data_IF_614640357836
#
_entry.id   IF_614640357836
#
_cell.length_a   1.000
_cell.length_b   1.000
_cell.length_c   1.000
_cell.angle_alpha   90.00
_cell.angle_beta   90.00
_cell.angle_gamma   90.00
#
_symmetry.space_group_name_H-M   'P 1'
#
loop_
_entity.id
_entity.type
_entity.pdbx_description
1 polymer ?
#
# COMPACT_ATOMS: atom_id res chain seq x y z
N UNK A 1 -1.69 5.70 -5.69
CA UNK A 1 -1.98 6.42 -7.04
C UNK A 1 -3.20 6.59 -7.86
N UNK A 2 -3.11 6.96 -8.83
CA UNK A 2 -4.65 7.24 -9.26
C UNK A 2 -5.22 6.02 -9.88
N UNK A 3 -4.15 5.58 -10.74
CA UNK A 3 -4.52 3.83 -11.21
C UNK A 3 -4.38 2.61 -10.39
N UNK A 4 -4.02 2.45 -9.81
CA UNK A 4 -3.23 2.03 -8.17
C UNK A 4 -4.80 1.87 -7.01
N UNK A 5 -5.03 3.23 -7.08
CA UNK A 5 -5.71 2.92 -6.09
C UNK A 5 -7.41 2.20 -6.62
N UNK A 6 -7.38 1.66 -7.74
CA UNK A 6 -8.33 0.30 -7.97
C UNK A 6 -8.12 -0.94 -7.70
N UNK A 7 -6.99 -1.51 -7.20
CA UNK A 7 -6.38 -2.38 -6.85
C UNK A 7 -7.18 -2.92 -5.68
N UNK A 8 -7.44 -2.01 -4.64
CA UNK A 8 -8.24 -2.56 -2.84
C UNK A 8 -9.55 -3.10 -3.29
N UNK A 9 -10.44 -2.36 -4.33
CA UNK A 9 -11.36 -2.36 -4.39
C UNK A 9 -11.89 -3.49 -5.44
N UNK A 10 -10.78 -3.63 -6.59
CA UNK A 10 -11.21 -4.94 -7.40
C UNK A 10 -10.17 -6.25 -7.01
N UNK A 11 -9.97 -6.22 -5.86
CA UNK A 11 -9.28 -7.41 -5.59
C UNK A 11 -10.71 -7.76 -4.28
N UNK A 12 -11.20 -6.60 -3.47
CA UNK A 12 -12.84 -7.11 -2.95
C UNK A 12 -13.65 -8.05 -3.66
N UNK A 13 -13.83 -6.66 -5.12
CA UNK A 13 -14.80 -7.64 -5.92
C UNK A 13 -14.43 -8.91 -6.71
N UNK A 14 -13.46 -9.08 -6.60
CA UNK A 14 -13.14 -10.62 -6.63
C UNK A 14 -13.05 -11.88 -5.84
N UNK A 15 -13.50 -11.04 -4.68
CA UNK A 15 -13.38 -11.86 -3.12
C UNK A 15 -12.56 -12.36 -2.72
N UNK A 16 -11.19 -11.35 -2.67
CA UNK A 16 -10.04 -11.38 -1.89
C UNK A 16 -9.67 -10.25 -0.75
N UNK A 17 -9.31 -10.51 0.28
CA UNK A 17 -8.76 -9.66 1.04
C UNK A 17 -7.31 -8.96 0.09
N UNK A 18 -7.57 -7.49 0.90
CA UNK A 18 -6.04 -6.90 -0.12
C UNK A 18 -5.49 -5.75 1.17
N UNK A 19 -4.02 -5.86 1.18
CA UNK A 19 -3.58 -5.09 1.46
C UNK A 19 -2.65 -4.57 0.64
N UNK A 20 -2.26 -2.77 0.44
CA UNK A 20 -2.03 -1.97 -0.42
C UNK A 20 -1.13 -0.91 0.30
N UNK A 21 0.07 -1.41 0.18
CA UNK A 21 1.07 -0.43 0.66
C UNK A 21 1.11 1.10 -0.21
N UNK A 22 1.33 1.87 0.57
CA UNK A 22 1.54 3.73 -0.28
C UNK A 22 2.02 4.60 0.76
N UNK A 23 2.89 5.03 0.25
CA UNK A 23 3.77 6.22 0.94
C UNK A 23 3.24 7.32 1.27
N UNK A 24 2.18 8.05 0.29
CA UNK A 24 1.18 9.19 0.02
C UNK A 24 0.31 9.12 1.31
N UNK A 25 0.54 9.53 2.37
CA UNK A 25 -1.36 9.46 3.15
C UNK A 25 -2.03 10.40 2.46
N UNK A 26 -2.20 11.16 1.36
CA UNK A 26 -3.21 12.14 1.01
C UNK A 26 -4.02 10.72 -0.45
N UNK A 27 -2.54 10.25 -0.57
CA UNK A 27 -3.54 9.18 -1.47
C UNK A 27 -4.48 8.25 -0.74
N UNK A 28 -4.03 7.97 0.76
CA UNK A 28 -4.82 6.91 0.79
C UNK A 28 -5.87 7.85 1.81
N UNK A 29 -5.93 8.78 1.98
CA UNK A 29 -7.31 9.63 2.88
C UNK A 29 -8.13 9.39 1.58
N UNK A 30 -7.92 9.78 0.21
CA UNK A 30 -8.82 9.98 -1.09
C UNK A 30 -9.31 8.72 -1.52
N UNK A 31 -8.33 7.50 -1.17
CA UNK A 31 -9.53 5.92 -1.55
C UNK A 31 -10.32 6.06 -0.63
N UNK A 32 -9.77 6.10 0.79
CA UNK A 32 -10.96 6.04 1.65
C UNK A 32 -12.01 6.80 1.38
N UNK A 33 -12.02 8.10 1.44
CA UNK A 33 -12.94 8.83 0.95
C UNK A 33 -14.01 8.41 -0.24
N UNK A 34 -13.16 7.93 -1.10
CA UNK A 34 -13.78 7.45 -2.71
C UNK A 34 -14.06 5.88 -2.87
N UNK A 35 -13.86 5.68 -1.22
CA UNK A 35 -14.19 3.96 -0.61
C UNK A 35 -13.97 2.57 -1.53
N UNK A 36 -12.91 3.24 -2.29
CA UNK A 36 -11.95 2.13 -3.03
C UNK A 36 -10.80 1.66 -2.04
N UNK A 37 -11.00 1.95 -1.06
CA UNK A 37 -10.23 0.91 0.46
C UNK A 37 -10.94 1.09 1.09
N UNK A 38 -11.17 -0.35 2.45
CA UNK A 38 -12.35 0.27 3.67
C UNK A 38 -11.31 0.72 4.92
N UNK A 39 -10.13 0.70 4.89
CA UNK A 39 -9.80 0.79 6.13
C UNK A 39 -7.83 1.13 6.00
N UNK A 40 -7.12 1.77 7.04
CA UNK A 40 -5.94 2.31 6.79
C UNK A 40 -5.31 1.83 8.00
N UNK A 41 -4.07 1.71 8.10
CA UNK A 41 -3.17 1.88 9.47
C UNK A 41 -1.97 2.55 8.90
N UNK A 42 -1.19 2.78 9.64
CA UNK A 42 0.09 2.33 9.48
C UNK A 42 1.46 1.76 10.36
N UNK A 43 0.66 0.68 10.69
CA UNK A 43 1.26 -0.12 11.41
C UNK A 43 1.20 -1.83 10.69
N UNK A 44 2.35 -2.31 10.13
CA UNK A 44 2.28 -3.69 9.26
C UNK A 44 1.34 -4.23 10.55
N UNK A 45 1.83 -5.06 11.60
CA UNK A 45 1.04 -5.88 12.54
C UNK A 45 -0.36 -5.65 12.43
N UNK A 46 -0.89 -4.32 12.58
CA UNK A 46 -1.92 -4.19 12.54
C UNK A 46 -2.67 -4.32 11.05
N UNK A 47 -2.00 -4.32 9.97
CA UNK A 47 -2.45 -4.44 8.73
C UNK A 47 -2.32 -6.17 8.48
N UNK A 48 -1.83 -6.80 9.14
CA UNK A 48 -1.69 -8.12 8.91
C UNK A 48 -2.69 -9.36 9.82
N UNK A 49 -3.31 -8.60 11.15
CA UNK A 49 -4.08 -9.03 11.85
C UNK A 49 -5.48 -8.51 11.09
N UNK A 50 -5.31 -7.68 10.83
CA UNK A 50 -6.80 -7.13 10.18
C UNK A 50 -7.22 -8.33 8.76
N UNK A 51 -5.76 -8.51 8.09
CA UNK A 51 -6.10 -9.23 6.91
C UNK A 51 -6.50 -10.91 7.58
N UNK A 52 -5.46 -11.06 8.15
CA UNK A 52 -6.02 -12.96 9.13
C UNK A 52 -7.39 -12.71 9.62
N UNK A 53 -7.74 -11.79 10.37
CA UNK A 53 -9.57 -11.75 10.93
C UNK A 53 -10.19 -11.89 9.91
N UNK A 54 -10.02 -11.47 8.36
CA UNK A 54 -11.17 -11.04 7.46
C UNK A 54 -10.84 -12.39 6.45
N UNK A 55 -9.83 -12.51 6.11
CA UNK A 55 -9.48 -14.51 5.61
C UNK A 55 -10.29 -15.38 6.13
N UNK A 56 -9.96 -15.19 7.53
CA UNK A 56 -10.79 -16.38 8.61
C UNK A 56 -12.16 -16.29 8.67
N UNK A 57 -12.98 -14.74 8.65
CA UNK A 57 -14.07 -14.77 8.92
C UNK A 57 -15.26 -15.30 7.29
N UNK A 58 -14.01 -15.32 6.25
CA UNK A 58 -14.34 -15.52 4.88
C UNK A 58 -15.37 -14.09 4.04
N UNK A 59 -14.45 -12.75 5.05
CA UNK A 59 -14.91 -11.70 4.49
C UNK A 59 -13.89 -11.37 3.15
N UNK A 60 -13.90 -10.57 2.28
CA UNK A 60 -13.77 -9.63 1.04
C UNK A 60 -13.12 -8.13 1.67
N UNK A 61 -12.52 -7.66 2.30
CA UNK A 61 -12.35 -6.57 2.70
C UNK A 61 -10.37 -5.92 1.97
N UNK A 62 -10.16 -4.74 2.00
CA UNK A 62 -9.34 -4.37 1.67
C UNK A 62 -8.61 -2.82 2.88
N UNK A 63 -7.29 -3.24 3.27
CA UNK A 63 -6.34 -2.03 4.29
C UNK A 63 -5.49 -1.62 3.20
N UNK A 64 -5.21 0.00 3.53
CA UNK A 64 -4.34 0.57 3.33
C UNK A 64 -3.39 0.63 4.28
N UNK A 65 -2.06 0.46 3.75
CA UNK A 65 -0.90 0.36 4.56
C UNK A 65 0.33 1.79 4.37
N UNK A 66 0.11 2.81 5.02
CA UNK A 66 1.16 3.79 5.07
C UNK A 66 2.85 3.62 5.33
N UNK A 67 3.35 3.30 4.51
CA UNK A 67 4.83 2.92 4.45
C UNK A 67 5.25 2.85 3.14
N UNK A 68 6.85 2.43 2.85
CA UNK A 68 7.34 2.27 1.69
C UNK A 68 7.52 1.09 1.33
N UNK A 69 7.02 0.79 -0.03
CA UNK A 69 7.11 -0.90 -0.47
C UNK A 69 8.10 -1.10 -0.38
N UNK A 70 9.69 -0.79 -0.63
CA UNK A 70 10.71 -1.13 -0.32
C UNK A 70 11.49 -1.95 0.75
N UNK A 71 10.36 -1.07 1.77
CA UNK A 71 10.43 -1.42 3.57
C UNK A 71 9.73 -2.40 3.86
N UNK A 72 8.45 -2.44 3.70
CA UNK A 72 7.49 -3.24 3.95
C UNK A 72 7.04 -4.83 3.04
N UNK A 73 7.77 -5.17 1.91
CA UNK A 73 7.91 -5.76 0.90
C UNK A 73 8.85 -7.00 1.72
N UNK A 74 10.47 -6.64 2.15
CA UNK A 74 11.01 -7.15 2.42
C UNK A 74 10.95 -7.54 4.03
N UNK A 75 10.31 -6.86 4.50
CA UNK A 75 9.51 -7.41 6.14
C UNK A 75 8.82 -8.75 6.52
N UNK A 76 7.50 -8.63 5.04
CA UNK A 76 6.95 -9.48 4.97
C UNK A 76 7.45 -10.69 4.65
N UNK A 77 8.53 -10.57 3.70
CA UNK A 77 9.14 -12.05 2.97
C UNK A 77 9.77 -12.63 4.83
N UNK A 78 10.63 -11.55 5.65
CA UNK A 78 11.20 -11.88 6.57
C UNK A 78 10.05 -12.20 7.43
N UNK A 79 9.68 -12.39 7.54
CA UNK A 79 8.35 -12.66 8.79
C UNK A 79 7.82 -14.16 8.43
N UNK A 80 8.07 -14.42 7.08
CA UNK A 80 7.67 -15.64 6.43
C UNK A 80 5.82 -16.07 6.31
N UNK A 81 5.26 -14.40 6.34
CA UNK A 81 4.11 -14.05 6.04
C UNK A 81 4.03 -14.55 4.42
N UNK A 82 2.64 -15.44 3.68
CA UNK A 82 2.81 -15.69 2.42
C UNK A 82 1.35 -15.11 1.97
N UNK A 83 1.42 -14.04 1.22
CA UNK A 83 0.48 -13.58 0.45
C UNK A 83 0.11 -15.01 -0.89
N UNK A 84 -1.22 -14.83 -0.72
CA UNK A 84 -1.62 -15.75 -2.08
C UNK A 84 -1.20 -15.02 -3.25
N UNK A 85 -1.45 -13.74 -3.91
CA UNK A 85 -1.16 -12.84 -5.02
C UNK A 85 -0.22 -11.52 -4.42
N UNK A 86 0.86 -11.32 -5.08
CA UNK A 86 2.06 -9.78 -4.89
C UNK A 86 2.10 -9.79 -6.11
N UNK A 87 1.37 -8.02 -6.23
CA UNK A 87 2.04 -7.55 -7.56
C UNK A 87 2.25 -6.02 -6.86
N UNK A 88 2.65 -5.30 -7.93
CA UNK A 88 2.69 -3.44 -7.87
C UNK A 88 2.31 -2.91 -8.81
N UNK A 89 1.96 -1.45 -8.42
CA UNK A 89 1.62 -0.45 -9.70
C UNK A 89 1.98 1.05 -8.82
N UNK A 90 3.09 0.94 -8.19
CA UNK A 90 3.68 2.07 -7.79
C UNK A 90 4.10 2.81 -9.23
N UNK A 91 4.53 3.80 -9.27
CA UNK A 91 4.94 4.62 -10.90
C UNK A 91 6.55 4.60 -11.14
N UNK A 92 6.92 2.88 -10.36
CA UNK A 92 8.34 2.67 -10.99
C UNK A 92 8.73 3.14 -12.65
N UNK A 93 7.89 3.45 -13.70
CA UNK A 93 8.05 4.01 -14.61
C UNK A 93 9.19 5.41 -14.85
N UNK A 94 8.64 6.45 -13.63
CA UNK A 94 9.25 7.48 -13.54
C UNK A 94 9.91 7.46 -11.84
N UNK A 95 11.01 7.45 -11.88
CA UNK A 95 12.46 6.89 -10.97
C UNK A 95 12.46 8.04 -10.39
N UNK A 96 12.28 9.31 -10.76
CA UNK A 96 12.39 11.14 -9.86
C UNK A 96 11.23 11.24 -9.46
N UNK A 97 9.95 11.04 -10.48
CA UNK A 97 8.83 11.79 -9.62
C UNK A 97 7.77 10.72 -9.28
N UNK A 98 8.37 9.25 -9.53
CA UNK A 98 6.75 8.21 -9.20
C UNK A 98 7.42 7.04 -7.75
N UNK A 99 8.37 6.53 -8.22
CA UNK A 99 8.96 5.96 -6.61
C UNK A 99 9.63 6.57 -5.69
N UNK A 100 9.41 6.43 -4.47
CA UNK A 100 9.75 7.04 -3.15
C UNK A 100 10.78 6.32 -2.67
N UNK A 101 12.46 6.79 -2.94
CA UNK A 101 13.25 6.36 -2.31
C UNK A 101 13.27 5.53 -1.25
N UNK A 102 13.68 4.54 -0.84
CA UNK A 102 14.34 3.74 0.73
C UNK A 102 14.63 4.78 1.66
N UNK A 103 14.52 4.63 3.06
CA UNK A 103 14.75 5.87 3.83
C UNK A 103 14.27 7.11 3.68
N UNK A 104 13.77 7.57 2.38
CA UNK A 104 13.26 8.92 2.22
C UNK A 104 11.62 9.20 3.04
N UNK A 105 11.54 10.45 3.38
CA UNK A 105 10.15 10.85 3.82
C UNK A 105 9.64 11.49 2.44
N UNK A 106 8.37 11.75 2.79
CA UNK A 106 7.63 12.45 1.41
C UNK A 106 8.08 14.18 1.12
N UNK A 107 8.06 14.40 2.10
CA UNK A 107 8.88 15.90 2.54
C UNK A 107 10.67 16.29 1.46
N UNK A 108 11.23 14.99 2.19
CA UNK A 108 12.29 15.13 1.53
C UNK A 108 12.33 14.84 0.54
N UNK A 109 11.73 13.73 -0.48
CA UNK A 109 11.66 13.72 -1.63
C UNK A 109 10.47 14.39 -2.75
N UNK A 110 9.95 15.51 -2.07
CA UNK A 110 9.45 16.61 -3.11
C UNK A 110 10.81 17.62 -2.57
N UNK A 111 11.30 18.34 -1.77
CA UNK A 111 11.91 19.13 -2.21
C UNK A 111 13.62 18.67 -2.92
N UNK A 112 14.18 17.35 -2.71
CA UNK A 112 15.34 16.84 -3.53
C UNK A 112 14.56 16.43 -4.70
N UNK A 113 13.36 16.54 -5.79
CA UNK A 113 13.23 16.57 -7.19
C UNK A 113 13.19 18.27 -7.24
N UNK A 114 13.36 19.13 -7.05
CA UNK A 114 13.88 20.16 -7.26
C UNK A 114 15.24 20.29 -7.31
N UNK A 115 15.80 20.32 -6.42
CA UNK A 115 17.42 20.62 -5.58
C UNK A 115 18.31 19.43 -6.28
N UNK A 116 18.18 18.44 -6.72
CA UNK A 116 19.13 17.27 -7.18
C UNK A 116 18.08 16.37 -7.85
N UNK A 117 17.76 16.36 -9.06
CA UNK A 117 16.84 15.31 -9.93
C UNK A 117 17.31 14.27 -10.52
#
# INVERSE_FOLDING_TARGET
>A
GGMGGAQPLAAVMAGACCLAVECNPDSIDFRLRTRYVDEKTDSLDEALEMIARWTEAGEAKSVALLGNAADIFPEIHKRGVRPDIVTDQTSAHDPVNGYLPQGWTMAEWKEKRESAP
#
